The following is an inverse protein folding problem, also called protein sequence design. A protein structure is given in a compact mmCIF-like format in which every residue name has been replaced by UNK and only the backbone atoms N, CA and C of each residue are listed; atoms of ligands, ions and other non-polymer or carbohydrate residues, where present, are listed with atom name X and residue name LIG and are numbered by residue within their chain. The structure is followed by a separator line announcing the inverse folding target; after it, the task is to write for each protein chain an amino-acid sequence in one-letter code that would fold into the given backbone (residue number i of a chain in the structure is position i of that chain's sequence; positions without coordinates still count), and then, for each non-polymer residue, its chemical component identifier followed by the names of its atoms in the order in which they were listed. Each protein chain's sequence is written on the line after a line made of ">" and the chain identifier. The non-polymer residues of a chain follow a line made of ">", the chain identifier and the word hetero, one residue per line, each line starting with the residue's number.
data_IF_909516119158
#
_entry.id   IF_909516119158
#
_cell.length_a   1.000
_cell.length_b   1.000
_cell.length_c   1.000
_cell.angle_alpha   90.00
_cell.angle_beta   90.00
_cell.angle_gamma   90.00
#
_symmetry.space_group_name_H-M   'P 1'
#
loop_
_entity.id
_entity.type
_entity.pdbx_description
1 polymer ?
#
# COMPACT_ATOMS: atom_id res chain seq x y z
N UNK A 1 -31.00 -6.59 13.57
CA UNK A 1 -31.08 -6.03 12.16
C UNK A 1 -31.24 -7.58 11.52
N UNK A 2 -31.83 -7.83 10.46
CA UNK A 2 -31.76 -8.66 9.78
C UNK A 2 -31.22 -8.45 8.74
N UNK A 3 -29.78 -9.82 8.56
CA UNK A 3 -28.74 -10.15 7.34
C UNK A 3 -29.70 -10.26 5.87
N UNK A 4 -29.52 -9.17 4.71
CA UNK A 4 -30.43 -9.65 3.88
C UNK A 4 -29.04 -10.32 2.56
N UNK A 5 -28.95 -11.70 2.34
CA UNK A 5 -28.13 -12.32 1.85
C UNK A 5 -28.87 -12.50 -0.16
N UNK A 6 -27.83 -11.56 -0.94
CA UNK A 6 -28.26 -11.36 -2.26
C UNK A 6 -26.96 -12.33 -2.89
N UNK A 7 -27.43 -13.44 -4.17
CA UNK A 7 -26.84 -14.27 -4.66
C UNK A 7 -26.05 -13.08 -5.72
N UNK A 8 -24.82 -13.92 -5.75
CA UNK A 8 -23.70 -13.14 -7.04
C UNK A 8 -22.52 -12.83 -6.43
N UNK A 9 -21.58 -13.10 -7.35
CA UNK A 9 -19.84 -13.01 -6.79
C UNK A 9 -19.92 -11.17 -6.46
N UNK A 10 -19.09 -10.80 -5.19
CA UNK A 10 -19.06 -9.94 -4.56
C UNK A 10 -18.30 -8.58 -5.61
N UNK A 11 -17.25 -8.96 -6.20
CA UNK A 11 -16.33 -8.76 -6.74
C UNK A 11 -16.92 -8.10 -8.48
N UNK A 12 -18.31 -9.09 -9.07
CA UNK A 12 -18.93 -8.45 -10.11
C UNK A 12 -19.76 -7.23 -9.61
N UNK A 13 -20.51 -6.92 -8.46
CA UNK A 13 -20.75 -6.11 -8.26
C UNK A 13 -20.27 -4.56 -8.61
N UNK A 14 -21.40 -3.78 -9.53
CA UNK A 14 -20.62 -2.39 -10.20
C UNK A 14 -21.33 -1.51 -9.43
N UNK A 15 -20.46 -0.42 -9.72
CA UNK A 15 -21.38 1.44 -9.76
C UNK A 15 -22.08 1.88 -10.73
N UNK A 16 -21.99 1.37 -11.67
CA UNK A 16 -22.07 1.53 -13.24
C UNK A 16 -21.07 2.41 -14.30
N UNK A 17 -19.87 2.66 -13.66
CA UNK A 17 -18.70 2.57 -14.34
C UNK A 17 -17.74 1.17 -14.10
N UNK A 18 -17.40 0.96 -12.66
CA UNK A 18 -16.08 0.23 -12.24
C UNK A 18 -16.78 -0.72 -11.80
N UNK A 19 -16.40 -2.26 -11.68
CA UNK A 19 -16.87 -3.57 -10.79
C UNK A 19 -15.84 -3.59 -9.53
N UNK A 20 -16.07 -4.42 -8.42
CA UNK A 20 -15.35 -4.21 -7.29
C UNK A 20 -14.04 -5.26 -7.54
N UNK A 21 -14.27 -5.85 -8.31
CA UNK A 21 -12.79 -6.26 -8.87
C UNK A 21 -11.67 -5.10 -9.52
N UNK A 22 -12.33 -4.94 -10.49
CA UNK A 22 -11.70 -3.52 -11.34
C UNK A 22 -10.90 -2.44 -10.28
N UNK A 23 -11.65 -2.38 -9.29
CA UNK A 23 -11.69 -0.86 -8.74
C UNK A 23 -10.30 -1.24 -7.12
N UNK A 24 -10.45 -2.79 -6.80
CA UNK A 24 -9.22 -3.84 -6.51
C UNK A 24 -8.08 -3.46 -6.88
N UNK A 25 -7.94 -3.99 -8.54
CA UNK A 25 -7.11 -3.87 -9.64
C UNK A 25 -6.14 -2.91 -9.08
N UNK A 26 -7.14 -1.28 -9.39
CA UNK A 26 -6.74 -0.38 -9.41
C UNK A 26 -5.83 -0.22 -8.48
N UNK A 27 -6.81 -0.38 -7.41
CA UNK A 27 -6.32 0.59 -6.13
C UNK A 27 -4.42 -0.37 -5.68
N UNK A 28 -4.54 -1.77 -6.03
CA UNK A 28 -3.15 -2.58 -6.22
C UNK A 28 -1.90 -1.76 -6.85
N UNK A 29 -2.77 -1.42 -8.21
CA UNK A 29 -1.78 -0.80 -9.09
C UNK A 29 -1.14 0.65 -8.35
N UNK A 30 -2.08 1.58 -8.26
CA UNK A 30 -1.99 2.80 -7.48
C UNK A 30 -0.96 2.55 -6.62
N UNK A 31 -1.35 1.65 -5.16
CA UNK A 31 -0.43 1.82 -4.68
C UNK A 31 1.39 1.19 -4.57
N UNK A 32 1.15 0.08 -5.71
CA UNK A 32 2.54 -0.12 -6.02
C UNK A 32 3.58 0.99 -6.62
N UNK A 33 2.38 1.55 -7.39
CA UNK A 33 2.82 3.20 -7.99
C UNK A 33 3.44 3.76 -7.04
N UNK A 34 2.91 3.63 -6.25
CA UNK A 34 3.08 4.77 -5.31
C UNK A 34 4.01 4.46 -3.93
N UNK A 35 4.24 3.11 -4.18
CA UNK A 35 5.64 2.68 -3.14
C UNK A 35 6.88 2.43 -3.95
N UNK A 36 6.79 2.50 -5.35
CA UNK A 36 7.86 3.05 -6.35
C UNK A 36 8.64 4.08 -5.97
N UNK A 37 7.76 5.38 -6.21
CA UNK A 37 7.80 6.68 -5.84
C UNK A 37 8.62 7.33 -4.36
N UNK A 38 7.99 6.00 -3.45
CA UNK A 38 8.84 6.28 -1.95
C UNK A 38 9.56 5.33 -1.28
N UNK A 39 10.62 4.47 -2.23
CA UNK A 39 11.54 3.30 -1.94
C UNK A 39 11.90 3.36 -0.36
N UNK A 40 12.07 4.39 0.63
CA UNK A 40 12.95 4.52 1.02
C UNK A 40 11.68 4.05 2.64
N UNK A 41 10.09 3.94 2.34
CA UNK A 41 9.60 4.09 3.22
C UNK A 41 8.76 3.46 2.89
N UNK A 42 8.65 2.77 2.32
CA UNK A 42 7.78 1.17 1.26
C UNK A 42 8.59 -0.30 1.85
N UNK A 43 7.80 -1.05 1.86
CA UNK A 43 8.40 -2.79 2.16
C UNK A 43 7.01 -3.36 1.87
N UNK A 44 7.29 -4.63 1.41
CA UNK A 44 6.38 -6.13 1.62
C UNK A 44 6.94 -6.93 1.95
N UNK A 45 5.90 -7.98 2.51
CA UNK A 45 6.55 -8.99 2.63
C UNK A 45 5.61 -10.49 2.86
N UNK A 46 5.79 -11.66 2.82
CA UNK A 46 4.83 -12.82 2.75
C UNK A 46 4.45 -13.25 4.03
N UNK A 47 4.77 -12.81 4.99
CA UNK A 47 4.80 -12.94 6.44
C UNK A 47 4.49 -12.26 7.06
N UNK A 48 3.37 -12.20 7.79
CA UNK A 48 3.20 -11.27 9.18
C UNK A 48 4.17 -11.25 9.87
N UNK A 49 3.81 -10.65 11.04
CA UNK A 49 5.12 -10.20 12.41
C UNK A 49 4.90 -11.60 12.96
N UNK A 50 3.66 -12.05 13.13
CA UNK A 50 3.59 -13.56 14.02
C UNK A 50 4.05 -14.59 12.97
N UNK A 51 4.82 -14.29 11.74
CA UNK A 51 5.31 -15.32 10.97
C UNK A 51 3.96 -16.56 10.06
N UNK A 52 3.17 -15.57 10.05
CA UNK A 52 1.88 -16.28 9.71
C UNK A 52 1.90 -16.14 8.13
N UNK A 53 1.85 -17.23 7.19
CA UNK A 53 1.21 -16.80 5.52
C UNK A 53 0.17 -16.58 5.17
N UNK A 54 -0.58 -15.53 4.33
CA UNK A 54 -1.52 -15.50 4.27
C UNK A 54 -1.88 -16.05 2.68
N UNK A 55 -2.55 -17.02 2.60
CA UNK A 55 -3.21 -17.76 1.69
C UNK A 55 -3.07 -16.81 0.16
N UNK A 56 -2.31 -16.90 -0.50
CA UNK A 56 -2.58 -16.15 -1.95
C UNK A 56 -2.06 -14.68 -2.25
N UNK A 57 -1.81 -14.13 -0.34
CA UNK A 57 -1.47 -12.69 -0.82
C UNK A 57 -0.23 -11.99 0.28
N UNK A 58 0.39 -11.51 -0.02
CA UNK A 58 1.20 -10.21 0.85
C UNK A 58 0.74 -9.20 1.32
N UNK A 59 1.76 -8.45 2.36
CA UNK A 59 1.12 -7.83 2.80
C UNK A 59 2.14 -6.65 2.36
N UNK A 60 1.53 -5.48 1.98
CA UNK A 60 2.28 -4.50 1.70
C UNK A 60 2.54 -3.22 2.26
N UNK A 61 3.09 -2.03 2.87
CA UNK A 61 2.90 -0.60 3.54
C UNK A 61 3.90 0.12 3.23
N UNK A 62 3.59 1.49 3.98
CA UNK A 62 4.66 2.46 3.95
C UNK A 62 4.61 3.12 5.25
N UNK A 63 5.95 3.52 5.55
CA UNK A 63 5.61 4.13 6.82
C UNK A 63 5.89 5.75 6.87
N UNK A 64 4.48 6.28 6.71
CA UNK A 64 4.57 7.58 6.84
C UNK A 64 4.68 8.29 8.03
N UNK A 65 5.20 9.44 8.01
CA UNK A 65 4.95 10.39 9.45
C UNK A 65 3.67 10.71 10.01
N UNK A 66 2.35 10.04 9.42
CA UNK A 66 1.21 10.91 9.53
C UNK A 66 1.00 9.06 10.36
N UNK A 67 1.51 8.05 10.32
CA UNK A 67 1.05 6.92 10.80
C UNK A 67 1.19 5.36 9.74
N UNK A 68 1.34 3.82 10.16
CA UNK A 68 1.48 2.99 9.40
C UNK A 68 0.29 3.34 8.11
N UNK A 69 0.43 2.81 6.63
CA UNK A 69 -0.23 2.09 5.91
C UNK A 69 -0.33 0.81 5.49
N UNK A 70 -1.41 0.13 5.61
CA UNK A 70 -0.91 -1.34 5.08
C UNK A 70 -2.15 -1.99 4.18
N UNK A 71 -1.84 -2.75 3.17
CA UNK A 71 -2.55 -3.52 2.12
C UNK A 71 -2.01 -4.89 2.25
N UNK A 72 -3.11 -6.05 1.91
CA UNK A 72 -3.28 -7.42 1.06
C UNK A 72 -3.12 -6.75 -0.26
N UNK A 73 -1.83 -7.54 -0.89
CA UNK A 73 -1.93 -7.53 -2.27
C UNK A 73 -2.08 -9.22 -2.73
N UNK A 74 -2.77 -9.58 -3.76
CA UNK A 74 -2.36 -10.85 -4.08
C UNK A 74 -1.22 -11.41 -4.98
N UNK A 75 -0.88 -12.58 -4.21
CA UNK A 75 0.37 -12.83 -4.33
C UNK A 75 1.14 -13.16 -5.73
N UNK A 76 0.01 -12.92 -7.34
CA UNK A 76 0.28 -12.59 -8.41
C UNK A 76 1.00 -11.16 -8.98
N UNK A 77 0.71 -10.10 -7.98
CA UNK A 77 1.42 -8.54 -7.45
C UNK A 77 2.92 -8.94 -7.63
N UNK A 78 3.33 -9.76 -7.41
CA UNK A 78 4.73 -9.56 -6.65
C UNK A 78 5.88 -9.37 -7.70
N UNK A 79 5.73 -9.61 -8.98
CA UNK A 79 6.25 -9.46 -9.64
C UNK A 79 6.11 -7.75 -10.49
N UNK A 80 5.54 -7.49 -10.12
CA UNK A 80 5.00 -5.93 -10.17
C UNK A 80 6.03 -5.13 -9.28
N UNK A 81 5.79 -5.91 -7.76
CA UNK A 81 6.43 -5.13 -6.69
C UNK A 81 7.71 -4.86 -7.21
N UNK A 82 8.48 -6.53 -7.26
CA UNK A 82 9.72 -6.56 -8.06
C UNK A 82 10.43 -5.31 -9.12
N UNK A 83 9.78 -5.08 -9.69
CA UNK A 83 9.84 -4.39 -11.18
C UNK A 83 9.63 -2.63 -10.22
N UNK A 84 8.69 -2.81 -9.20
CA UNK A 84 9.11 -1.44 -8.33
C UNK A 84 10.06 -0.78 -7.67
N UNK A 85 11.17 -2.13 -6.96
CA UNK A 85 11.66 -1.90 -6.70
C UNK A 85 11.49 -2.07 -5.45
N UNK A 86 10.51 -2.39 -4.50
CA UNK A 86 10.68 -2.16 -3.24
C UNK A 86 10.70 -3.30 -2.38
N UNK A 87 11.14 -3.16 -1.25
CA UNK A 87 12.03 -3.79 -0.17
C UNK A 87 11.19 -4.77 0.15
N UNK A 88 11.78 -6.25 0.03
CA UNK A 88 11.00 -6.90 0.61
C UNK A 88 11.76 -7.55 2.23
N UNK A 89 10.75 -7.89 3.13
CA UNK A 89 10.96 -7.72 4.59
C UNK A 89 10.78 -9.31 4.62
N UNK A 90 11.52 -9.98 5.87
CA UNK A 90 11.54 -11.28 6.15
C UNK A 90 10.06 -11.74 6.32
N UNK A 91 9.13 -10.40 7.38
CA UNK A 91 8.14 -10.48 8.32
C UNK A 91 7.42 -9.11 7.97
N UNK A 92 6.67 -9.00 8.06
CA UNK A 92 6.08 -7.54 8.01
C UNK A 92 6.22 -6.91 9.95
N UNK A 93 6.11 -6.04 10.03
CA UNK A 93 6.16 -4.78 11.01
C UNK A 93 4.97 -5.31 12.06
N UNK A 94 5.13 -5.26 13.58
CA UNK A 94 3.77 -5.37 14.08
C UNK A 94 2.63 -4.55 13.61
N UNK A 95 1.46 -4.65 13.74
CA UNK A 95 0.04 -4.37 13.01
C UNK A 95 -0.17 -3.42 14.18
N UNK A 96 -0.55 -1.76 14.43
CA UNK A 96 -0.79 -1.41 15.07
C UNK A 96 -2.65 -1.24 15.54
N UNK A 97 -3.05 -2.39 15.08
CA UNK A 97 -4.50 -1.85 14.55
C UNK A 97 -5.03 -1.08 14.10
N UNK A 98 -5.27 -0.45 13.26
CA UNK A 98 -5.75 0.43 12.16
C UNK A 98 -6.85 -0.01 11.18
N UNK A 99 -7.50 1.06 11.67
CA UNK A 99 -8.83 0.59 10.76
C UNK A 99 -8.73 1.18 9.34
N UNK A 100 -9.84 0.78 8.27
CA UNK A 100 -9.59 1.73 6.95
C UNK A 100 -9.97 2.83 7.29
N UNK A 101 -10.90 3.55 8.26
CA UNK A 101 -10.61 4.89 8.57
C UNK A 101 -9.37 5.48 8.94
N UNK A 102 -8.32 4.82 9.75
CA UNK A 102 -7.61 5.53 9.77
C UNK A 102 -6.54 5.35 9.01
N UNK A 103 -6.59 4.18 7.75
CA UNK A 103 -5.74 4.93 6.61
C UNK A 103 -6.27 5.85 5.80
N UNK A 104 -7.21 6.38 5.93
CA UNK A 104 -7.72 7.77 5.14
C UNK A 104 -7.53 8.62 6.07
N UNK A 105 -7.41 9.00 6.89
CA UNK A 105 -7.10 9.87 7.92
C UNK A 105 -5.60 9.78 7.77
N UNK A 106 -4.74 9.12 7.92
CA UNK A 106 -3.08 8.86 7.70
C UNK A 106 -2.82 9.87 6.31
N UNK A 107 -3.54 9.38 5.29
CA UNK A 107 -3.34 9.37 4.03
C UNK A 107 -3.64 11.15 3.77
N UNK A 108 -4.78 11.33 4.31
CA UNK A 108 -4.98 12.76 4.20
C UNK A 108 -4.15 13.73 4.79
N UNK A 109 -3.79 13.64 6.30
CA UNK A 109 -2.98 14.17 6.78
C UNK A 109 -1.37 14.62 5.80
N UNK A 110 -1.36 13.69 5.28
CA UNK A 110 -0.09 13.27 4.85
C UNK A 110 -0.01 13.99 3.40
N UNK A 111 -0.78 14.16 2.66
CA UNK A 111 -1.45 15.18 2.18
C UNK A 111 -1.19 16.92 2.28
N UNK A 112 -1.90 17.11 3.34
CA UNK A 112 -1.67 18.32 4.06
C UNK A 112 -0.17 18.70 4.48
N UNK A 113 0.58 17.36 4.76
CA UNK A 113 2.25 18.01 5.13
C UNK A 113 2.81 18.75 3.90
N UNK A 114 2.58 17.96 2.84
CA UNK A 114 3.28 18.31 1.34
C UNK A 114 2.95 19.81 1.47
N UNK A 115 1.70 20.51 1.33
CA UNK A 115 1.19 21.44 1.30
C UNK A 115 1.93 23.04 1.98
N UNK A 116 2.76 22.25 3.29
CA UNK A 116 3.19 23.42 4.15
C UNK A 116 5.14 23.10 4.12
N UNK A 117 5.40 22.94 2.96
CA UNK A 117 7.03 22.66 2.41
C UNK A 117 7.60 21.62 3.07
N UNK A 118 7.36 20.34 2.79
CA UNK A 118 8.87 19.28 3.03
C UNK A 118 10.10 19.94 1.57
N UNK A 119 10.86 19.95 2.66
CA UNK A 119 12.60 20.48 1.69
C UNK A 119 12.47 19.36 0.79
N UNK A 120 12.41 19.86 -0.35
CA UNK A 120 13.04 18.77 -2.04
C UNK A 120 14.63 18.65 -1.25
N UNK A 121 14.41 17.14 -1.08
CA UNK A 121 16.32 16.31 -0.82
C UNK A 121 16.92 17.15 -2.06
N UNK A 122 17.77 18.03 -1.93
CA UNK A 122 18.50 18.21 -2.50
C UNK A 122 19.28 17.09 -3.25
N UNK A 123 19.85 16.69 -4.60
CA UNK A 123 20.11 15.49 -5.31
C UNK A 123 21.40 16.49 -5.14
N UNK A 124 22.82 15.48 -4.33
CA UNK A 124 23.96 16.10 -4.02
C UNK A 124 24.62 15.69 -5.22
N UNK A 125 25.03 16.65 -5.54
CA UNK A 125 25.77 17.25 -7.01
C UNK A 125 27.31 16.24 -6.57
N UNK A 126 27.72 15.22 -6.92
CA UNK A 126 28.83 14.40 -6.84
C UNK A 126 29.10 14.55 -8.38
N UNK A 127 30.11 16.14 -8.30
CA UNK A 127 30.37 16.18 -9.95
C UNK A 127 31.84 17.98 -9.62
N UNK A 128 32.55 17.26 -8.54
CA UNK A 128 33.90 18.44 -8.76
C UNK A 128 34.70 17.88 -7.91
N UNK A 129 35.74 16.54 -8.36
CA UNK A 129 37.10 16.58 -7.71
C UNK A 129 37.74 16.63 -8.86
N UNK A 130 38.41 17.78 -9.04
CA UNK A 130 39.90 17.30 -10.08
C UNK A 130 40.06 16.93 -11.02
#
# INVERSE_FOLDING_TARGET
>A
MGQLTIPGETGQVSDGYHTFDELYAHRCRLFIALMQLLPKVSWWSRRHHDGNMPQGWVVAGLHLPTGDVTYHLPEADVPLLRVAQVRESETAPPWDGHSSQDVLDRLERWLDLRGQGMPRETQDNEGERS
#
